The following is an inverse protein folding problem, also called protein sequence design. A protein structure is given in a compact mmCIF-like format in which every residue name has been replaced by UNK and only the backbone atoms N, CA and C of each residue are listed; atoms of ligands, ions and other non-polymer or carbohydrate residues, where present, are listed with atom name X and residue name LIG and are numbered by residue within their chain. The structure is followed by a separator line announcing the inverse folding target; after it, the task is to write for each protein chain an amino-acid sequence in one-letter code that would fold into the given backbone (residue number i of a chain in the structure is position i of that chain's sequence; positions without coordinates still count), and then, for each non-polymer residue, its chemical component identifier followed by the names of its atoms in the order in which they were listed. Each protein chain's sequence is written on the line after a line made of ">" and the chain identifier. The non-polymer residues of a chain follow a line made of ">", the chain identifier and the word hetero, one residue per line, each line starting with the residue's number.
data_IF_405332769723
#
_entry.id   IF_405332769723
#
_cell.length_a   1.000
_cell.length_b   1.000
_cell.length_c   1.000
_cell.angle_alpha   90.00
_cell.angle_beta   90.00
_cell.angle_gamma   90.00
#
_symmetry.space_group_name_H-M   'P 1'
#
loop_
_entity.id
_entity.type
_entity.pdbx_description
1 polymer ?
#
# COMPACT_ATOMS: atom_id res chain seq x y z
N UNK A 1 21.81 17.85 2.70
CA UNK A 1 20.95 18.31 3.43
C UNK A 1 19.75 18.47 3.24
N UNK A 2 18.51 18.97 4.07
CA UNK A 2 17.38 18.63 3.49
C UNK A 2 17.27 20.38 2.89
N UNK A 3 16.07 20.22 1.72
CA UNK A 3 15.78 21.35 1.37
C UNK A 3 16.84 21.73 0.22
N UNK A 4 17.74 21.18 0.36
CA UNK A 4 19.37 21.31 -1.32
C UNK A 4 18.87 20.46 -2.50
N UNK A 5 18.27 19.85 -2.37
CA UNK A 5 17.86 19.16 -3.73
C UNK A 5 16.12 18.31 -3.32
N UNK A 6 15.78 17.91 -4.88
CA UNK A 6 14.38 17.31 -4.58
C UNK A 6 15.32 15.83 -4.44
N UNK A 7 14.60 14.65 -3.68
CA UNK A 7 14.49 13.43 -3.93
C UNK A 7 13.65 12.59 -3.79
N UNK A 8 13.29 11.83 -4.74
CA UNK A 8 12.48 10.80 -4.67
C UNK A 8 13.06 9.65 -3.96
N UNK A 9 12.03 9.19 -2.66
CA UNK A 9 12.72 8.15 -2.36
C UNK A 9 11.58 7.82 -0.86
N UNK A 10 11.81 7.28 0.08
CA UNK A 10 11.24 6.85 1.26
C UNK A 10 10.40 7.76 2.33
N UNK A 11 9.91 9.21 1.65
CA UNK A 11 9.84 10.33 2.61
C UNK A 11 8.34 9.88 2.76
N UNK A 12 7.44 9.40 2.03
CA UNK A 12 5.79 9.14 2.44
C UNK A 12 5.78 7.81 3.12
N UNK A 13 6.87 7.00 3.22
CA UNK A 13 6.59 5.73 3.94
C UNK A 13 7.20 6.20 5.61
N UNK A 14 8.18 7.20 5.66
CA UNK A 14 8.50 7.91 6.94
C UNK A 14 7.06 8.52 7.15
N UNK A 15 6.86 9.25 6.97
CA UNK A 15 5.08 9.84 6.97
C UNK A 15 3.81 8.94 7.73
N UNK A 16 3.90 7.31 6.97
CA UNK A 16 3.32 6.42 7.62
C UNK A 16 3.50 5.93 8.87
N UNK A 17 5.04 5.93 9.15
CA UNK A 17 5.61 5.57 10.30
C UNK A 17 5.10 6.70 11.76
N UNK A 18 5.45 7.88 11.15
CA UNK A 18 4.91 9.31 12.09
C UNK A 18 3.18 9.23 12.32
N UNK A 19 2.49 8.69 11.54
CA UNK A 19 1.21 8.64 11.64
C UNK A 19 1.26 7.58 12.67
N UNK A 20 1.64 6.00 12.58
CA UNK A 20 1.76 5.48 13.67
C UNK A 20 1.86 5.57 14.82
N UNK A 21 3.67 6.31 15.56
CA UNK A 21 3.37 6.67 16.59
C UNK A 21 2.92 7.90 16.71
N UNK A 22 2.23 8.96 16.15
CA UNK A 22 1.38 9.64 17.28
C UNK A 22 0.24 9.71 17.20
N UNK A 23 -0.28 8.04 16.09
CA UNK A 23 -2.28 7.79 16.49
C UNK A 23 -2.00 6.58 17.64
N UNK A 24 -0.84 5.89 17.81
CA UNK A 24 -0.68 4.83 18.77
C UNK A 24 -1.63 3.66 17.74
N UNK A 25 -1.48 3.80 16.57
CA UNK A 25 -2.69 2.87 15.69
C UNK A 25 -1.66 2.06 14.76
N UNK A 26 -1.71 1.02 14.17
CA UNK A 26 -1.20 0.90 12.77
C UNK A 26 -1.96 1.36 11.61
N UNK A 27 -0.82 1.68 10.93
CA UNK A 27 -0.96 2.51 9.45
C UNK A 27 -2.52 2.37 8.86
N UNK A 28 -2.51 0.71 8.51
CA UNK A 28 -3.90 0.11 8.12
C UNK A 28 -4.91 0.62 8.95
N UNK A 29 -5.33 0.86 10.15
CA UNK A 29 -6.32 1.03 10.43
C UNK A 29 -6.49 2.29 11.09
N UNK A 30 -5.36 3.21 11.05
CA UNK A 30 -6.02 4.25 10.96
C UNK A 30 -6.54 4.74 9.69
N UNK A 31 -5.87 4.53 8.29
CA UNK A 31 -6.70 5.00 6.94
C UNK A 31 -7.87 4.18 6.81
N UNK A 32 -7.96 3.30 7.81
CA UNK A 32 -9.49 2.61 7.53
C UNK A 32 -10.45 3.57 8.34
N UNK A 33 -10.50 3.94 9.92
CA UNK A 33 -10.96 4.29 10.74
C UNK A 33 -11.73 6.11 10.38
N UNK A 34 -10.28 6.89 9.73
CA UNK A 34 -10.68 8.17 8.97
C UNK A 34 -10.32 8.73 7.86
N UNK A 35 -10.39 7.52 6.76
CA UNK A 35 -10.69 7.76 5.59
C UNK A 35 -11.46 6.77 4.65
N UNK A 36 -11.46 5.30 4.83
CA UNK A 36 -11.88 4.54 4.17
C UNK A 36 -13.27 3.69 4.96
N UNK A 37 -13.60 4.03 5.68
CA UNK A 37 -15.02 3.64 6.44
C UNK A 37 -15.40 4.98 6.04
N UNK A 38 -15.46 6.39 6.46
CA UNK A 38 -16.06 7.16 6.24
C UNK A 38 -16.97 7.51 4.98
N UNK A 39 -15.85 7.25 3.85
CA UNK A 39 -16.36 7.11 2.25
C UNK A 39 -16.60 5.96 1.85
N UNK A 40 -17.04 4.91 2.79
CA UNK A 40 -17.19 3.82 2.21
C UNK A 40 -16.44 2.93 1.60
N UNK A 41 -14.78 3.14 1.35
CA UNK A 41 -13.85 2.63 0.64
C UNK A 41 -13.86 1.00 1.00
N UNK A 42 -14.81 -0.13 0.98
CA UNK A 42 -14.73 -1.32 1.44
C UNK A 42 -14.19 -2.16 1.30
N UNK A 43 -12.80 -1.86 0.24
CA UNK A 43 -12.42 -2.58 -0.44
C UNK A 43 -10.67 -2.34 -0.48
N UNK A 44 -10.93 -1.21 -0.06
CA UNK A 44 -9.20 -0.81 0.30
C UNK A 44 -8.87 -0.88 1.53
N UNK A 45 -7.21 -1.34 1.60
CA UNK A 45 -6.32 -1.88 2.56
C UNK A 45 -5.07 -2.18 2.08
N UNK A 46 -4.20 -2.70 2.85
CA UNK A 46 -2.48 -3.50 3.44
C UNK A 46 -2.82 -4.84 2.58
N UNK A 47 -4.26 -5.67 2.60
CA UNK A 47 -3.98 -6.75 1.80
C UNK A 47 -5.52 -6.97 1.25
N UNK A 48 -5.48 -8.60 0.80
CA UNK A 48 -6.85 -8.37 0.06
C UNK A 48 -7.49 -9.88 0.68
N UNK A 49 -8.18 -10.00 1.19
CA UNK A 49 -9.09 -11.09 2.03
C UNK A 49 -9.04 -12.25 0.92
N UNK A 50 -9.46 -13.82 0.97
CA UNK A 50 -8.59 -14.86 -0.11
C UNK A 50 -10.27 -14.56 -0.97
N UNK A 51 -11.37 -14.19 -0.14
CA UNK A 51 -12.75 -14.29 -1.00
C UNK A 51 -12.73 -13.20 -2.02
N UNK A 52 -11.70 -11.87 -1.77
CA UNK A 52 -11.52 -10.77 -3.05
C UNK A 52 -10.50 -11.61 -4.15
N UNK A 53 -9.66 -12.42 -4.03
CA UNK A 53 -8.75 -12.36 -4.69
C UNK A 53 -8.86 -12.55 -6.05
N UNK A 54 -9.84 -13.12 -6.71
CA UNK A 54 -10.44 -13.35 -8.40
C UNK A 54 -10.75 -11.96 -8.99
N UNK A 55 -10.83 -10.65 -8.16
CA UNK A 55 -11.51 -9.76 -8.46
C UNK A 55 -9.93 -8.66 -8.35
N UNK A 56 -8.69 -9.53 -8.11
CA UNK A 56 -7.84 -8.41 -8.27
C UNK A 56 -6.98 -8.44 -9.39
N UNK A 57 -6.72 -7.31 -9.74
CA UNK A 57 -6.23 -6.51 -10.76
C UNK A 57 -4.26 -7.55 -11.23
N UNK A 58 -4.27 -8.20 -12.49
CA UNK A 58 -2.65 -8.55 -12.30
C UNK A 58 -1.53 -7.49 -12.77
N UNK A 59 -0.44 -7.54 -11.94
CA UNK A 59 0.43 -6.30 -12.81
C UNK A 59 1.39 -7.14 -13.16
N UNK A 60 1.96 -6.38 -14.59
CA UNK A 60 2.79 -6.93 -15.69
C UNK A 60 3.85 -6.09 -15.79
N UNK A 61 4.81 -7.06 -16.34
CA UNK A 61 6.13 -6.61 -16.20
C UNK A 61 6.40 -6.15 -17.26
N UNK A 62 7.31 -5.40 -18.18
CA UNK A 62 7.63 -5.69 -20.08
C UNK A 62 8.70 -4.49 -20.44
N UNK A 63 9.50 -4.60 -21.06
CA UNK A 63 10.14 -3.94 -22.05
C UNK A 63 9.85 -4.34 -23.79
N UNK A 64 9.12 -3.58 -24.43
CA UNK A 64 8.93 -3.76 -25.82
C UNK A 64 7.86 -4.43 -26.21
N UNK A 65 7.54 -4.92 -26.75
CA UNK A 65 6.18 -5.55 -27.54
C UNK A 65 5.72 -6.78 -26.87
N UNK A 66 6.25 -7.43 -25.86
CA UNK A 66 5.51 -8.56 -24.27
C UNK A 66 5.68 -7.79 -23.23
N UNK A 67 4.23 -8.13 -22.82
CA UNK A 67 4.32 -8.14 -20.75
C UNK A 67 3.80 -9.38 -20.37
N UNK A 68 4.58 -9.69 -19.13
CA UNK A 68 4.45 -10.77 -18.69
C UNK A 68 3.85 -10.58 -17.80
N UNK A 69 3.36 -11.42 -16.95
CA UNK A 69 2.31 -11.55 -15.39
C UNK A 69 3.66 -11.07 -14.02
N UNK A 70 3.54 -9.75 -13.30
CA UNK A 70 4.80 -9.88 -12.55
C UNK A 70 4.70 -11.04 -11.50
N UNK A 71 5.25 -11.99 -11.12
CA UNK A 71 5.46 -13.14 -10.24
C UNK A 71 6.57 -12.78 -9.29
N UNK A 72 7.00 -11.38 -9.19
CA UNK A 72 8.10 -11.45 -7.75
C UNK A 72 7.03 -10.33 -6.61
N UNK A 73 5.47 -9.83 -6.88
CA UNK A 73 5.32 -9.76 -5.93
C UNK A 73 4.72 -10.73 -4.77
N UNK A 74 4.92 -10.20 -3.55
CA UNK A 74 4.52 -11.36 -2.31
C UNK A 74 2.88 -11.94 -2.33
N UNK A 75 2.32 -12.22 -1.52
CA UNK A 75 1.16 -12.95 -1.13
C UNK A 75 0.04 -11.65 -0.37
N UNK A 76 -0.84 -11.29 -1.26
CA UNK A 76 -1.28 -10.27 -0.99
C UNK A 76 -2.43 -10.27 0.14
N UNK A 77 -2.45 -11.69 0.58
CA UNK A 77 -3.63 -11.87 1.11
C UNK A 77 -2.97 -11.85 2.88
N UNK A 78 -1.29 -11.76 2.77
CA UNK A 78 -1.10 -11.94 3.72
C UNK A 78 -1.19 -9.68 4.71
N UNK A 79 -1.40 -10.03 6.14
CA UNK A 79 -1.06 -8.52 6.24
C UNK A 79 0.24 -8.03 6.59
N UNK A 80 1.00 -6.53 6.15
CA UNK A 80 1.90 -6.27 6.24
C UNK A 80 2.69 -6.23 7.78
N UNK A 81 3.95 -6.68 7.94
CA UNK A 81 4.22 -6.32 9.27
C UNK A 81 4.72 -4.66 9.29
N UNK A 82 5.02 -4.22 8.43
CA UNK A 82 5.39 -2.76 8.18
C UNK A 82 4.83 -2.25 7.26
N UNK A 83 3.80 -1.75 7.44
CA UNK A 83 2.41 -0.72 6.05
C UNK A 83 3.21 0.05 5.50
N UNK A 84 3.51 0.41 4.34
CA UNK A 84 4.39 1.36 3.69
C UNK A 84 3.53 1.97 3.45
N UNK A 85 3.46 3.87 3.78
CA UNK A 85 2.93 4.91 3.44
C UNK A 85 2.91 5.46 1.75
N UNK A 86 3.63 4.98 1.24
CA UNK A 86 4.09 4.87 -0.55
C UNK A 86 3.90 4.40 -1.26
N UNK A 87 3.22 3.01 -0.51
CA UNK A 87 2.51 1.94 -1.83
C UNK A 87 1.88 0.62 -0.95
N UNK A 88 1.61 -0.43 -1.82
CA UNK A 88 0.99 -1.44 -1.07
C UNK A 88 -0.42 -1.78 -0.50
N UNK A 89 -0.91 -0.29 -0.89
CA UNK A 89 -2.43 -0.71 -0.94
C UNK A 89 -3.21 -1.05 -2.16
N UNK A 90 -4.09 -1.50 -1.64
CA UNK A 90 -5.03 -2.44 -2.70
C UNK A 90 -6.29 -1.75 -2.63
N UNK A 91 -6.92 -1.65 -3.58
CA UNK A 91 -8.42 -1.00 -3.86
C UNK A 91 -9.20 -1.50 -4.93
#
# INVERSE_FOLDING_TARGET
>A
QPGTRWYYSIGVDVQGYLIEQMSGMPLGDFLKARIFDPLGMKDTGFHVPAEKLPRMARVHTGGGATLAVDQGRGDPTVVPKGPSGGGGLYS
#
